data_IF_400810704400
#
_entry.id   IF_400810704400
#
_cell.length_a   1.000
_cell.length_b   1.000
_cell.length_c   1.000
_cell.angle_alpha   90.00
_cell.angle_beta   90.00
_cell.angle_gamma   90.00
#
_symmetry.space_group_name_H-M   'P 1'
#
loop_
_entity.id
_entity.type
_entity.pdbx_description
1 polymer ?
#
# COMPACT_ATOMS: atom_id res chain seq x y z
N UNK A 1 1.85 26.35 -6.97
CA UNK A 1 1.15 25.78 -8.00
C UNK A 1 1.29 24.46 -8.02
N UNK A 2 -0.47 23.97 -8.88
CA UNK A 2 -0.36 22.50 -8.58
C UNK A 2 -1.13 22.18 -10.13
N UNK A 3 -0.13 21.22 -10.75
CA UNK A 3 -0.13 20.54 -12.15
C UNK A 3 -1.20 19.03 -11.48
N UNK A 4 -2.24 19.15 -12.13
CA UNK A 4 -3.18 18.08 -12.59
C UNK A 4 -2.93 17.56 -13.50
N UNK A 5 -2.72 15.89 -13.61
CA UNK A 5 -2.33 14.99 -14.91
C UNK A 5 -3.72 14.72 -14.58
N UNK A 6 -4.61 14.62 -16.17
CA UNK A 6 -5.73 13.92 -15.88
C UNK A 6 -5.94 12.92 -17.45
N UNK A 7 -5.50 11.64 -16.97
CA UNK A 7 -4.98 10.51 -18.39
C UNK A 7 -6.73 10.42 -18.85
N UNK A 8 -6.31 10.25 -20.61
CA UNK A 8 -8.38 10.16 -20.54
C UNK A 8 -7.89 8.89 -22.06
N UNK A 9 -8.88 8.57 -21.76
CA UNK A 9 -9.30 7.36 -23.28
C UNK A 9 -10.60 7.50 -23.57
N UNK A 10 -11.37 7.59 -24.43
CA UNK A 10 -12.81 7.70 -24.75
C UNK A 10 -13.15 8.32 -23.42
N UNK A 11 -13.30 9.67 -22.68
CA UNK A 11 -14.47 10.07 -21.90
C UNK A 11 -14.58 11.66 -22.50
N UNK A 12 -15.27 11.64 -23.73
CA UNK A 12 -15.58 12.81 -23.95
C UNK A 12 -17.47 13.50 -23.94
N UNK A 13 -17.63 12.75 -23.29
CA UNK A 13 -18.74 12.41 -22.35
C UNK A 13 -18.71 13.12 -21.27
N UNK A 14 -17.66 13.04 -20.42
CA UNK A 14 -17.31 13.71 -18.84
C UNK A 14 -16.54 14.82 -18.99
N UNK A 15 -14.97 14.67 -19.64
CA UNK A 15 -14.08 15.15 -19.88
C UNK A 15 -14.29 17.41 -19.84
N UNK A 16 -15.63 17.77 -20.50
CA UNK A 16 -15.78 19.00 -19.90
C UNK A 16 -15.99 19.48 -18.63
N UNK A 17 -16.86 18.22 -18.05
CA UNK A 17 -17.88 18.65 -16.52
C UNK A 17 -16.31 18.63 -15.69
N UNK A 18 -15.92 17.50 -15.73
CA UNK A 18 -14.49 16.65 -15.06
C UNK A 18 -13.55 18.17 -15.01
N UNK A 19 -13.23 19.15 -16.11
CA UNK A 19 -11.99 20.35 -16.17
C UNK A 19 -12.85 20.82 -15.32
N UNK A 20 -14.60 21.43 -15.44
CA UNK A 20 -14.78 22.55 -15.03
C UNK A 20 -15.27 22.28 -13.44
N UNK A 21 -15.22 21.38 -13.01
CA UNK A 21 -15.48 21.01 -11.62
C UNK A 21 -13.81 21.09 -10.69
N UNK A 22 -12.37 20.47 -11.72
CA UNK A 22 -11.53 20.43 -11.31
C UNK A 22 -10.66 22.24 -10.93
N UNK A 23 -11.21 23.48 -12.38
CA UNK A 23 -10.71 24.56 -12.08
C UNK A 23 -11.93 25.09 -10.96
N UNK A 24 -12.76 24.87 -10.70
CA UNK A 24 -13.51 25.39 -9.47
C UNK A 24 -13.43 24.71 -8.09
N UNK A 25 -12.65 24.42 -7.84
CA UNK A 25 -12.18 23.23 -6.71
C UNK A 25 -10.84 23.86 -6.65
N UNK A 26 -10.16 24.37 -7.29
CA UNK A 26 -8.73 25.04 -7.17
C UNK A 26 -9.13 26.35 -6.85
N UNK A 27 -9.56 26.75 -7.62
CA UNK A 27 -9.70 28.31 -7.62
C UNK A 27 -10.39 28.56 -6.32
N UNK A 28 -11.50 27.22 -5.71
CA UNK A 28 -11.88 27.86 -4.06
C UNK A 28 -11.07 27.56 -3.35
N UNK A 29 -9.78 27.02 -3.42
CA UNK A 29 -8.69 26.92 -3.02
C UNK A 29 -7.73 27.97 -2.67
N UNK A 30 -7.79 28.73 -3.85
CA UNK A 30 -6.73 29.79 -3.97
C UNK A 30 -5.46 29.37 -4.35
N UNK A 31 -5.46 28.29 -4.73
CA UNK A 31 -4.25 27.47 -5.65
C UNK A 31 -3.92 27.89 -6.78
N UNK A 32 -2.79 28.36 -7.40
CA UNK A 32 -2.57 28.44 -9.00
C UNK A 32 -2.39 27.21 -9.11
N UNK A 33 -2.95 26.62 -10.46
CA UNK A 33 -2.94 25.70 -10.71
C UNK A 33 -2.63 25.66 -13.00
N UNK A 34 -2.51 24.10 -13.54
CA UNK A 34 -2.52 24.05 -14.66
C UNK A 34 -3.13 22.81 -14.26
N UNK A 35 -3.95 22.18 -15.51
CA UNK A 35 -4.85 20.55 -15.82
C UNK A 35 -4.24 20.35 -17.48
N UNK A 36 -3.53 19.01 -17.05
CA UNK A 36 -2.81 18.78 -17.99
C UNK A 36 -3.40 17.56 -18.80
N UNK A 37 -4.59 17.38 -19.59
CA UNK A 37 -5.07 16.10 -20.17
C UNK A 37 -3.97 15.40 -20.95
N UNK A 38 -3.91 14.13 -20.21
CA UNK A 38 -3.16 13.48 -21.50
C UNK A 38 -3.71 12.28 -21.84
N UNK A 39 -4.10 12.26 -23.73
CA UNK A 39 -4.97 11.68 -23.85
C UNK A 39 -4.42 9.98 -24.89
N UNK A 40 -4.97 9.30 -24.83
CA UNK A 40 -4.22 8.07 -25.72
C UNK A 40 -5.25 7.18 -26.87
N UNK A 41 -5.09 8.47 -27.68
CA UNK A 41 -5.76 8.67 -28.90
C UNK A 41 -7.03 7.89 -28.87
N UNK A 42 -7.88 9.46 -28.22
CA UNK A 42 -9.40 8.99 -28.25
C UNK A 42 -9.89 8.86 -29.33
N UNK A 43 -10.89 8.16 -29.44
CA UNK A 43 -12.03 8.02 -30.95
C UNK A 43 -12.92 8.92 -30.97
N UNK A 44 -13.45 9.56 -29.88
CA UNK A 44 -14.96 9.95 -29.51
C UNK A 44 -14.80 11.50 -29.63
N UNK A 45 -13.46 11.79 -29.71
CA UNK A 45 -13.32 13.73 -29.50
C UNK A 45 -13.39 14.14 -28.48
N UNK A 46 -12.55 13.60 -27.20
CA UNK A 46 -11.93 13.53 -26.29
C UNK A 46 -10.85 14.46 -26.32
N UNK A 47 -10.32 14.38 -27.06
CA UNK A 47 -8.42 15.49 -27.14
C UNK A 47 -9.24 16.70 -27.86
N UNK A 48 -10.13 17.02 -28.35
CA UNK A 48 -10.63 18.00 -29.31
C UNK A 48 -11.18 18.91 -28.29
N UNK A 49 -12.06 18.21 -27.98
CA UNK A 49 -13.09 18.61 -26.94
C UNK A 49 -12.08 19.24 -25.31
N UNK A 50 -11.12 19.13 -24.91
CA UNK A 50 -10.38 19.05 -24.15
C UNK A 50 -9.67 20.54 -24.27
N UNK A 51 -8.97 20.23 -26.05
CA UNK A 51 -8.14 21.49 -26.65
C UNK A 51 -8.90 22.70 -26.62
N UNK A 52 -10.55 22.47 -26.98
CA UNK A 52 -11.63 23.65 -27.02
C UNK A 52 -11.75 24.59 -25.63
N UNK A 53 -11.59 23.56 -24.83
CA UNK A 53 -11.35 24.65 -23.62
C UNK A 53 -10.54 25.18 -23.08
N UNK A 54 -9.91 25.49 -23.42
CA UNK A 54 -8.31 26.62 -22.94
C UNK A 54 -8.54 27.44 -23.22
N UNK A 55 -9.41 28.16 -24.17
CA UNK A 55 -9.58 29.64 -23.99
C UNK A 55 -10.33 29.87 -22.34
N UNK A 56 -11.36 28.96 -21.75
CA UNK A 56 -11.43 28.99 -20.65
C UNK A 56 -10.69 28.81 -19.37
N UNK A 57 -10.03 27.71 -19.32
CA UNK A 57 -9.20 27.28 -18.28
C UNK A 57 -7.94 26.96 -18.90
N UNK A 58 -7.22 27.05 -17.53
CA UNK A 58 -5.66 26.34 -18.06
C UNK A 58 -5.44 25.13 -18.01
N UNK A 59 -5.99 24.32 -19.45
CA UNK A 59 -6.38 23.33 -19.33
C UNK A 59 -4.71 23.58 -20.78
N UNK A 60 -3.94 21.94 -20.87
CA UNK A 60 -3.00 21.67 -21.77
C UNK A 60 -3.40 20.24 -22.23
N UNK A 61 -3.21 19.67 -23.62
CA UNK A 61 -3.46 18.46 -24.16
C UNK A 61 -2.32 18.03 -24.38
N UNK A 62 -2.13 17.01 -23.81
CA UNK A 62 -0.71 15.81 -24.74
C UNK A 62 -1.59 14.53 -25.01
N UNK A 63 -1.31 15.01 -26.37
CA UNK A 63 -1.79 13.62 -27.67
C UNK A 63 -0.86 12.59 -27.86
N UNK A 64 -1.21 11.68 -26.85
CA UNK A 64 -0.07 10.02 -27.09
C UNK A 64 -0.19 9.28 -28.46
N UNK A 65 0.91 8.63 -28.65
CA UNK A 65 0.12 7.66 -30.29
C UNK A 65 -0.09 6.34 -29.32
N UNK A 66 -1.17 5.85 -29.70
CA UNK A 66 -1.96 4.29 -29.10
C UNK A 66 -2.34 4.39 -27.75
N UNK A 67 -2.30 3.82 -27.32
CA UNK A 67 -2.93 2.83 -25.83
C UNK A 67 -2.06 2.77 -25.37
N UNK A 68 -0.73 3.50 -24.62
CA UNK A 68 0.01 3.22 -23.85
C UNK A 68 0.22 3.26 -22.31
N UNK A 69 -0.92 3.29 -21.75
CA UNK A 69 -1.51 2.99 -20.70
C UNK A 69 -1.74 4.14 -19.89
N UNK A 70 -2.66 4.19 -18.48
CA UNK A 70 -3.08 5.41 -17.88
C UNK A 70 -1.84 5.80 -16.76
N UNK A 71 -1.17 4.73 -16.16
CA UNK A 71 0.24 5.03 -15.17
C UNK A 71 1.25 5.74 -16.14
N UNK A 72 1.75 5.02 -17.17
CA UNK A 72 2.32 5.98 -18.38
C UNK A 72 1.93 7.23 -18.63
N UNK A 73 0.77 7.59 -18.84
CA UNK A 73 -0.05 8.82 -19.34
C UNK A 73 0.43 9.90 -17.78
N UNK A 74 0.32 9.65 -16.80
CA UNK A 74 0.78 10.60 -15.99
C UNK A 74 2.37 10.58 -15.57
N UNK A 75 3.22 9.72 -16.40
CA UNK A 75 4.42 10.05 -16.38
C UNK A 75 4.58 11.28 -16.90
N UNK A 76 3.99 10.54 -18.35
CA UNK A 76 4.41 12.03 -19.32
C UNK A 76 3.57 13.16 -19.04
N UNK A 77 2.70 13.16 -18.43
CA UNK A 77 1.98 14.68 -18.19
C UNK A 77 2.89 15.16 -17.26
N UNK A 78 3.10 14.58 -16.03
CA UNK A 78 4.56 14.83 -15.53
C UNK A 78 5.42 16.00 -15.90
N UNK A 79 6.25 15.51 -16.69
CA UNK A 79 7.17 15.55 -17.24
C UNK A 79 6.88 17.29 -17.97
N UNK A 80 5.70 17.43 -18.68
CA UNK A 80 5.37 18.57 -19.25
C UNK A 80 4.74 19.72 -17.48
N UNK A 81 4.47 19.01 -16.73
CA UNK A 81 3.92 19.66 -15.47
C UNK A 81 5.63 20.93 -14.94
N UNK A 82 4.75 22.06 -14.33
CA UNK A 82 5.63 23.55 -14.11
C UNK A 82 5.38 23.35 -13.04
N UNK A 83 4.14 22.97 -11.99
CA UNK A 83 3.56 22.83 -11.05
C UNK A 83 4.71 22.48 -10.19
N UNK A 84 5.03 22.95 -8.53
CA UNK A 84 5.59 22.23 -7.77
C UNK A 84 5.03 21.44 -6.62
N UNK A 85 3.63 21.13 -6.79
CA UNK A 85 2.84 20.50 -6.39
C UNK A 85 2.24 19.48 -7.95
N UNK A 86 1.98 18.19 -8.06
CA UNK A 86 2.26 16.93 -9.03
C UNK A 86 1.21 16.33 -8.81
N UNK A 87 -0.01 16.60 -9.62
CA UNK A 87 -1.68 15.52 -9.21
C UNK A 87 -1.82 14.87 -10.44
N UNK A 88 -2.76 13.74 -9.79
CA UNK A 88 -3.71 13.03 -11.10
C UNK A 88 -4.87 12.79 -10.51
N UNK A 89 -5.62 12.91 -11.19
CA UNK A 89 -7.37 12.39 -11.34
C UNK A 89 -7.61 11.68 -12.60
N UNK A 90 -8.66 10.50 -11.95
CA UNK A 90 -9.29 10.08 -13.30
C UNK A 90 -10.44 11.15 -13.99
N UNK A 91 -10.77 10.68 -15.16
CA UNK A 91 -11.64 11.67 -15.72
C UNK A 91 -13.02 11.38 -15.75
N UNK A 92 -13.02 10.56 -14.78
CA UNK A 92 -14.63 9.76 -15.16
C UNK A 92 -15.76 10.48 -14.15
N UNK A 93 -15.24 11.16 -13.32
CA UNK A 93 -15.82 11.86 -12.01
C UNK A 93 -16.37 10.89 -10.80
N UNK A 94 -15.83 9.76 -11.08
CA UNK A 94 -15.66 8.74 -9.94
C UNK A 94 -14.89 9.00 -8.66
N UNK A 95 -14.00 9.73 -9.11
CA UNK A 95 -12.92 10.93 -8.15
C UNK A 95 -13.58 12.30 -8.52
N UNK A 96 -14.44 12.79 -7.34
CA UNK A 96 -14.71 14.15 -6.77
C UNK A 96 -13.69 15.18 -7.47
N UNK A 97 -13.74 15.93 -8.01
CA UNK A 97 -12.82 17.04 -8.16
C UNK A 97 -12.46 17.95 -7.24
N UNK A 98 -13.60 18.19 -6.44
CA UNK A 98 -13.71 19.11 -4.79
C UNK A 98 -12.60 18.51 -4.23
N UNK A 99 -12.18 17.21 -3.88
CA UNK A 99 -11.03 16.45 -3.42
C UNK A 99 -10.06 17.68 -3.63
N UNK A 100 -9.58 17.60 -4.64
CA UNK A 100 -8.49 18.65 -4.86
C UNK A 100 -7.99 19.69 -3.92
N UNK A 101 -8.97 20.74 -3.96
CA UNK A 101 -8.57 21.64 -2.99
C UNK A 101 -8.53 21.17 -1.20
N UNK A 102 -8.73 19.88 -1.29
CA UNK A 102 -8.09 19.49 -0.04
C UNK A 102 -7.04 18.40 -0.12
N UNK A 103 -6.46 18.06 -1.18
CA UNK A 103 -5.60 17.58 -1.37
C UNK A 103 -4.05 18.65 -0.97
N UNK A 104 -4.54 19.74 -1.86
CA UNK A 104 -3.63 21.03 -2.00
C UNK A 104 -3.57 21.17 -0.39
N UNK A 105 -5.04 21.30 0.52
CA UNK A 105 -4.69 22.04 1.62
C UNK A 105 -3.65 21.26 2.68
N UNK A 106 -3.66 19.56 2.42
CA UNK A 106 -2.95 18.89 3.36
C UNK A 106 -1.46 18.77 2.61
N UNK A 107 -1.15 19.06 1.29
CA UNK A 107 0.70 19.46 0.87
C UNK A 107 0.54 20.75 1.52
N UNK A 108 -0.12 21.99 1.16
CA UNK A 108 0.19 23.19 1.54
C UNK A 108 0.46 23.03 3.14
N UNK A 109 -0.22 22.84 4.43
CA UNK A 109 0.49 22.42 5.66
C UNK A 109 1.58 22.27 5.82
N UNK A 110 2.18 22.45 6.61
CA UNK A 110 3.57 21.86 6.70
C UNK A 110 3.45 20.39 7.17
N UNK A 111 4.69 19.47 6.75
CA UNK A 111 5.20 18.53 7.29
C UNK A 111 4.22 17.08 6.42
N UNK A 112 3.35 17.67 5.46
CA UNK A 112 3.05 16.28 4.64
C UNK A 112 3.87 16.83 3.43
N UNK A 113 3.57 15.79 2.68
CA UNK A 113 5.06 15.58 0.92
C UNK A 113 4.19 14.77 0.06
N UNK A 114 2.99 13.80 0.42
CA UNK A 114 2.20 12.89 -0.26
C UNK A 114 0.76 13.26 0.39
N UNK A 115 0.24 13.58 -0.56
CA UNK A 115 -1.39 13.23 0.12
C UNK A 115 -2.38 12.52 -0.87
N UNK A 116 -2.70 11.49 -0.22
CA UNK A 116 -3.33 10.05 -1.32
C UNK A 116 -5.56 10.35 -0.60
N UNK A 117 -5.80 10.50 -1.97
CA UNK A 117 -7.26 10.86 -1.48
C UNK A 117 -7.87 9.11 -1.38
N UNK A 118 -8.52 8.39 -0.17
CA UNK A 118 -8.42 7.88 0.38
C UNK A 118 -10.40 7.10 0.86
N UNK A 119 -10.88 6.17 0.19
CA UNK A 119 -11.99 5.57 0.09
C UNK A 119 -12.07 5.13 2.00
N UNK A 120 -10.74 4.62 2.34
CA UNK A 120 -11.12 3.49 3.62
C UNK A 120 -10.87 4.55 4.92
N UNK A 121 -10.34 5.63 4.55
CA UNK A 121 -10.40 6.67 5.64
C UNK A 121 -11.95 7.31 6.32
N UNK A 122 -11.85 7.22 8.15
CA UNK A 122 -13.42 7.97 8.48
C UNK A 122 -13.99 9.39 7.32
N UNK A 123 -15.17 9.01 7.28
CA UNK A 123 -15.72 9.90 6.45
C UNK A 123 -15.45 9.36 4.81
N UNK A 124 -15.30 8.44 4.22
CA UNK A 124 -14.69 8.15 3.29
C UNK A 124 -15.79 6.80 2.70
N UNK A 125 -15.67 6.10 1.51
CA UNK A 125 -16.73 5.22 1.22
C UNK A 125 -16.35 4.79 -0.41
N UNK A 126 -17.42 4.00 -0.54
CA UNK A 126 -17.69 3.80 -2.06
C UNK A 126 -19.36 3.60 -2.30
N UNK A 127 -19.88 4.57 -2.53
CA UNK A 127 -21.37 4.59 -2.80
C UNK A 127 -22.06 3.21 -3.68
N UNK A 128 -21.78 2.62 -4.70
CA UNK A 128 -22.17 1.61 -4.99
C UNK A 128 -21.68 0.26 -5.46
N UNK A 129 -20.46 -0.18 -4.56
CA UNK A 129 -20.34 -1.53 -4.95
C UNK A 129 -20.73 -2.63 -4.14
N UNK A 130 -20.69 -3.84 -5.29
CA UNK A 130 -21.20 -4.68 -4.72
C UNK A 130 -20.00 -5.50 -2.97
N UNK A 131 -20.62 -6.00 -2.62
CA UNK A 131 -19.60 -6.97 -1.42
C UNK A 131 -18.63 -8.03 -1.91
N UNK A 132 -18.88 -8.06 -3.12
CA UNK A 132 -17.85 -9.05 -3.56
C UNK A 132 -16.59 -7.96 -4.59
N UNK A 133 -16.97 -7.13 -4.95
CA UNK A 133 -16.22 -5.48 -5.18
C UNK A 133 -15.38 -5.42 -4.14
N UNK A 134 -16.12 -4.41 -3.09
CA UNK A 134 -15.08 -4.51 -1.97
C UNK A 134 -14.16 -5.28 -1.26
N UNK A 135 -14.65 -6.41 -1.31
CA UNK A 135 -13.86 -7.58 -0.56
C UNK A 135 -12.62 -7.82 -1.85
N UNK A 136 -12.53 -7.93 -3.05
CA UNK A 136 -11.52 -8.37 -4.59
C UNK A 136 -11.12 -6.57 -3.46
N UNK A 137 -11.43 -5.33 -3.88
CA UNK A 137 -10.56 -4.61 -3.40
C UNK A 137 -9.68 -4.77 -2.42
N UNK A 138 -10.55 -4.77 -0.90
CA UNK A 138 -9.56 -4.81 -0.07
C UNK A 138 -8.74 -6.45 -0.02
N UNK A 139 -8.53 -7.02 -0.67
CA UNK A 139 -7.69 -8.47 -1.02
C UNK A 139 -6.47 -7.88 -1.69
N UNK A 140 -7.31 -6.99 -2.64
CA UNK A 140 -5.66 -6.10 -3.86
C UNK A 140 -4.57 -5.63 -2.69
N UNK A 141 -5.75 -4.66 -1.98
CA UNK A 141 -5.02 -3.81 -1.02
C UNK A 141 -3.63 -4.51 0.45
N UNK A 142 -4.78 -5.03 0.98
CA UNK A 142 -3.66 -6.38 1.64
C UNK A 142 -2.46 -7.01 0.67
N UNK A 143 -3.26 -7.58 -0.25
CA UNK A 143 -1.64 -8.13 -0.89
C UNK A 143 -0.71 -7.02 -1.10
N UNK A 144 -1.15 -5.55 -1.56
CA UNK A 144 0.16 -4.69 -1.57
C UNK A 144 0.87 -4.64 -0.66
N UNK A 145 -0.11 -4.26 0.38
CA UNK A 145 0.72 -4.16 1.61
C UNK A 145 1.71 -5.39 2.75
N UNK A 146 1.18 -6.32 1.73
CA UNK A 146 2.32 -7.67 2.30
C UNK A 146 2.83 -7.95 1.39
N UNK A 147 3.17 -7.37 0.02
CA UNK A 147 4.28 -7.60 -0.85
C UNK A 147 5.56 -6.50 -0.52
N UNK A 148 4.97 -5.48 -0.53
CA UNK A 148 5.67 -4.19 0.21
C UNK A 148 5.17 -3.32 1.17
N UNK A 149 5.82 -4.22 2.31
CA UNK A 149 5.43 -3.47 3.82
C UNK A 149 5.50 -2.48 4.39
N UNK A 150 6.80 -1.87 3.60
CA UNK A 150 7.91 -0.95 4.24
C UNK A 150 7.56 0.12 3.50
N UNK A 151 6.78 0.21 2.52
CA UNK A 151 5.96 1.54 1.72
C UNK A 151 4.45 1.67 1.67
N UNK A 152 3.96 0.62 1.57
CA UNK A 152 2.25 0.93 1.58
C UNK A 152 1.72 -0.52 3.29
N UNK A 153 2.59 -0.80 3.94
CA UNK A 153 1.95 -0.84 5.26
C UNK A 153 0.96 -0.09 5.79
N UNK A 154 1.62 1.21 6.00
CA UNK A 154 1.05 2.37 6.72
C UNK A 154 -0.07 2.83 5.05
N UNK A 155 -0.49 2.79 4.24
CA UNK A 155 -1.42 3.72 3.69
C UNK A 155 -2.45 2.38 3.89
N UNK A 156 -4.01 3.15 4.44
CA UNK A 156 -4.85 2.62 3.51
C UNK A 156 -5.47 2.10 2.38
N UNK A 157 -5.20 3.11 1.55
CA UNK A 157 -5.61 3.10 -0.05
C UNK A 157 -4.16 3.64 -1.14
N UNK A 158 -3.83 2.39 -0.91
CA UNK A 158 -2.53 2.71 -2.02
C UNK A 158 -2.89 2.26 -3.37
N UNK A 159 -4.09 1.92 -3.57
CA UNK A 159 -4.57 1.77 -5.22
C UNK A 159 -5.34 3.06 -5.21
N UNK A 160 -5.53 4.59 -4.98
CA UNK A 160 -5.75 5.25 -5.64
C UNK A 160 -5.53 5.55 -6.70
N UNK A 161 -6.82 6.18 -7.52
CA UNK A 161 -6.78 7.08 -8.98
C UNK A 161 -6.12 8.70 -8.96
N UNK A 162 -6.31 9.11 -7.11
CA UNK A 162 -6.19 10.46 -7.05
C UNK A 162 -5.44 10.95 -5.60
N UNK A 163 -4.42 11.51 -6.06
CA UNK A 163 -2.84 12.02 -4.90
C UNK A 163 -2.30 12.99 -5.45
N UNK A 164 -2.05 13.74 -4.46
CA UNK A 164 -0.64 14.97 -5.23
C UNK A 164 0.20 14.44 -4.38
N UNK A 165 1.71 14.98 -5.17
CA UNK A 165 2.63 14.79 -4.52
C UNK A 165 3.78 16.28 -4.38
N UNK A 166 4.72 16.47 -3.67
CA UNK A 166 5.52 17.62 -4.05
C UNK A 166 6.66 17.13 -5.27
N UNK A 167 6.86 18.13 -6.02
CA UNK A 167 7.68 17.46 -7.12
C UNK A 167 9.13 17.18 -6.41
N UNK A 168 9.59 17.83 -5.76
CA UNK A 168 11.14 17.32 -4.98
C UNK A 168 11.15 15.82 -4.96
N UNK A 169 9.73 15.23 -3.97
CA UNK A 169 9.74 13.74 -3.95
C UNK A 169 10.07 12.83 -5.06
N UNK A 170 10.30 13.01 -5.77
CA UNK A 170 10.08 12.81 -7.05
C UNK A 170 11.82 12.80 -8.10
N UNK A 171 12.43 13.94 -7.38
CA UNK A 171 13.71 14.09 -7.94
C UNK A 171 14.63 12.80 -8.11
N UNK A 172 15.02 12.80 -9.30
CA UNK A 172 16.51 11.77 -9.67
C UNK A 172 15.73 10.30 -9.27
N UNK A 173 14.26 10.28 -8.93
CA UNK A 173 12.85 8.86 -9.14
C UNK A 173 13.01 8.38 -10.47
N UNK A 174 13.23 7.05 -11.08
CA UNK A 174 12.84 6.79 -12.16
C UNK A 174 11.63 5.86 -11.84
N UNK A 175 10.14 6.36 -11.93
CA UNK A 175 9.32 5.76 -12.30
C UNK A 175 9.29 5.31 -13.49
N UNK A 176 8.73 3.70 -13.21
CA UNK A 176 8.61 3.07 -14.40
C UNK A 176 7.64 2.00 -14.59
N UNK A 177 6.33 2.63 -14.26
CA UNK A 177 5.08 1.92 -14.12
C UNK A 177 4.26 0.84 -15.30
N UNK A 178 3.80 -0.30 -14.65
CA UNK A 178 3.31 -1.23 -15.45
C UNK A 178 1.81 -0.81 -15.47
N UNK A 179 0.98 -1.11 -16.36
CA UNK A 179 -0.84 -0.50 -16.12
C UNK A 179 -0.92 0.98 -15.39
N UNK A 180 -2.01 0.41 -14.93
CA UNK A 180 -2.54 1.49 -14.03
C UNK A 180 -2.65 2.13 -12.67
N UNK A 181 -1.63 1.66 -12.20
CA UNK A 181 -1.71 1.84 -10.37
C UNK A 181 -0.16 2.82 -10.54
N UNK A 182 -0.17 4.17 -10.69
CA UNK A 182 1.17 4.89 -10.69
C UNK A 182 1.21 5.22 -9.03
N UNK A 183 -0.02 5.23 -8.26
CA UNK A 183 0.46 5.59 -7.26
C UNK A 183 1.36 4.17 -6.12
N UNK A 184 1.27 3.34 -6.54
CA UNK A 184 2.55 2.03 -6.17
C UNK A 184 3.86 2.31 -6.34
N UNK A 185 4.14 3.24 -7.57
CA UNK A 185 5.62 3.73 -7.93
C UNK A 185 5.79 4.72 -7.26
N UNK A 186 5.09 5.58 -6.76
CA UNK A 186 5.53 7.00 -5.92
C UNK A 186 5.72 6.46 -4.68
N UNK A 187 4.44 6.29 -3.85
CA UNK A 187 4.38 5.26 -2.69
C UNK A 187 6.03 4.54 -2.20
N UNK A 188 6.31 3.52 -3.29
CA UNK A 188 7.62 2.78 -3.52
C UNK A 188 8.98 3.34 -3.64
N UNK A 189 8.78 4.31 -4.19
CA UNK A 189 10.04 4.90 -5.26
C UNK A 189 10.22 6.54 -4.93
N UNK A 190 9.44 7.25 -4.56
CA UNK A 190 9.79 8.60 -4.20
C UNK A 190 10.31 9.07 -2.61
N UNK A 191 10.78 10.07 -2.37
CA UNK A 191 11.81 10.57 -1.31
C UNK A 191 10.74 11.04 -0.72
N UNK A 192 9.92 10.82 0.09
CA UNK A 192 9.13 11.69 0.85
C UNK A 192 9.04 11.36 2.41
N UNK A 193 9.33 12.45 3.12
CA UNK A 193 9.06 12.14 4.95
C UNK A 193 7.98 11.89 5.27
N UNK A 194 6.12 12.34 5.15
CA UNK A 194 5.03 12.62 5.15
C UNK A 194 4.46 11.72 4.32
N UNK A 195 3.50 11.22 5.00
CA UNK A 195 1.79 10.96 4.16
C UNK A 195 0.99 11.30 4.65
N UNK A 196 -0.10 12.19 4.06
CA UNK A 196 -1.56 12.21 4.91
C UNK A 196 -2.53 11.54 3.76
N UNK A 197 -3.82 10.67 4.40
CA UNK A 197 -4.62 10.41 3.47
C UNK A 197 -5.86 11.40 3.69
N UNK A 198 -6.43 12.28 2.83
CA UNK A 198 -8.02 12.76 2.56
C UNK A 198 -8.98 11.76 2.43
N UNK A 199 -9.89 11.93 3.25
CA UNK A 199 -11.68 11.34 2.64
C UNK A 199 -11.99 11.55 1.81
N UNK A 200 -12.72 10.80 1.01
CA UNK A 200 -13.58 10.51 -0.10
C UNK A 200 -14.52 9.96 -0.42
N UNK A 201 -15.65 9.74 -1.15
CA UNK A 201 -16.43 9.24 -1.70
C UNK A 201 -15.97 8.77 -2.87
N UNK A 202 -15.78 7.72 -3.23
CA UNK A 202 -16.02 7.11 -4.65
C UNK A 202 -17.23 6.84 -5.28
N UNK A 203 -17.71 7.46 -6.03
CA UNK A 203 -18.95 7.97 -7.00
C UNK A 203 -19.23 6.66 -8.15
N UNK A 204 -20.45 6.64 -8.59
CA UNK A 204 -20.68 5.98 -10.06
C UNK A 204 -19.69 6.90 -11.41
N UNK A 205 -19.35 5.91 -11.84
CA UNK A 205 -18.79 6.80 -13.17
C UNK A 205 -19.82 7.36 -13.69
N UNK A 206 -19.50 8.42 -14.07
CA UNK A 206 -20.44 9.30 -14.74
C UNK A 206 -20.86 9.27 -16.47
N UNK A 207 -19.77 8.95 -16.48
CA UNK A 207 -20.77 7.46 -18.22
C UNK A 207 -19.77 6.78 -18.67
N UNK A 208 -20.07 5.86 -19.41
CA UNK A 208 -19.04 4.57 -20.07
C UNK A 208 -18.89 3.57 -18.89
N UNK A 209 -18.08 2.03 -19.27
CA UNK A 209 -17.92 1.04 -18.98
C UNK A 209 -17.19 0.37 -18.40
N UNK A 210 -16.85 0.17 -17.22
CA UNK A 210 -15.37 -0.56 -16.53
C UNK A 210 -14.75 -2.14 -17.15
N UNK A 211 -14.16 -2.07 -17.10
CA UNK A 211 -12.92 -3.03 -18.00
C UNK A 211 -11.81 -3.55 -17.26
N UNK A 212 -12.44 -3.41 -15.84
CA UNK A 212 -11.71 -4.74 -15.38
C UNK A 212 -11.70 -6.52 -15.58
N UNK A 213 -10.31 -6.51 -16.34
CA UNK A 213 -10.48 -7.69 -16.86
C UNK A 213 -9.36 -8.63 -16.05
N UNK A 214 -9.04 -10.28 -16.30
CA UNK A 214 -8.02 -10.28 -15.76
C UNK A 214 -6.61 -10.18 -15.97
N UNK A 215 -6.03 -9.73 -17.49
CA UNK A 215 -5.14 -8.94 -17.93
C UNK A 215 -4.50 -7.69 -16.77
N UNK A 216 -5.37 -6.88 -16.06
CA UNK A 216 -5.15 -6.13 -15.56
C UNK A 216 -4.67 -6.65 -14.01
N UNK A 217 -5.52 -7.56 -13.48
CA UNK A 217 -5.11 -8.66 -11.80
C UNK A 217 -3.58 -9.04 -12.67
N UNK A 218 -3.42 -9.47 -13.55
CA UNK A 218 -1.99 -10.14 -13.78
C UNK A 218 -0.75 -9.24 -14.10
N UNK A 219 -1.24 -8.03 -14.89
CA UNK A 219 -0.12 -6.80 -14.61
C UNK A 219 0.23 -6.28 -13.60
N UNK A 220 -1.05 -6.30 -12.69
CA UNK A 220 -0.72 -5.73 -10.85
C UNK A 220 0.09 -6.37 -10.52
N UNK A 221 0.07 -7.89 -10.48
CA UNK A 221 1.02 -9.32 -9.86
C UNK A 221 2.37 -9.01 -10.25
N UNK A 222 2.49 -8.58 -11.40
CA UNK A 222 3.61 -8.42 -12.18
C UNK A 222 4.78 -7.16 -11.31
N UNK A 223 3.92 -5.85 -11.14
CA UNK A 223 3.94 -4.75 -11.29
C UNK A 223 4.76 -4.81 -9.83
N UNK A 224 3.56 -5.57 -9.18
CA UNK A 224 4.59 -5.66 -6.95
C UNK A 224 5.61 -6.05 -7.35
N UNK A 225 5.75 -7.47 -8.08
CA UNK A 225 7.19 -8.26 -8.18
C UNK A 225 7.71 -7.48 -8.14
N UNK A 226 7.84 -6.66 -9.39
CA UNK A 226 8.90 -5.63 -9.88
C UNK A 226 9.39 -5.08 -9.09
N UNK A 227 8.41 -4.09 -8.13
CA UNK A 227 8.56 -2.95 -7.29
C UNK A 227 9.26 -3.67 -5.94
N UNK A 228 9.14 -4.89 -5.33
CA UNK A 228 9.29 -5.74 -4.44
C UNK A 228 11.04 -6.00 -4.67
N UNK A 229 10.80 -6.18 -5.87
CA UNK A 229 12.95 -6.14 -6.32
C UNK A 229 13.17 -5.24 -6.26
N UNK A 230 12.90 -3.89 -7.01
CA UNK A 230 13.37 -2.70 -7.14
C UNK A 230 13.76 -1.77 -5.51
N UNK A 231 12.62 -2.07 -4.76
CA UNK A 231 13.00 -1.51 -3.63
C UNK A 231 13.83 -2.54 -2.45
N UNK A 232 14.43 -3.66 -2.80
CA UNK A 232 15.21 -4.76 -1.76
C UNK A 232 14.27 -5.44 -1.17
N UNK A 233 12.82 -5.43 -0.97
CA UNK A 233 11.98 -6.15 -0.48
C UNK A 233 11.47 -7.40 -0.54
N UNK A 234 12.16 -7.99 -1.88
CA UNK A 234 12.13 -9.94 -1.77
C UNK A 234 13.54 -9.81 -1.58
N UNK A 235 14.15 -9.43 -1.46
CA UNK A 235 15.21 -9.80 0.00
C UNK A 235 15.30 -10.06 1.30
N UNK A 236 14.05 -9.32 1.78
CA UNK A 236 13.52 -9.21 2.83
C UNK A 236 12.57 -10.26 3.22
N UNK A 237 11.60 -10.66 2.27
CA UNK A 237 11.23 -11.85 1.72
C UNK A 237 11.94 -13.02 2.03
N UNK A 238 12.95 -13.19 1.35
CA UNK A 238 13.62 -14.34 1.22
C UNK A 238 14.09 -14.70 3.05
N UNK A 239 14.87 -13.52 3.36
CA UNK A 239 15.74 -13.79 4.93
C UNK A 239 14.23 -14.00 5.78
N UNK A 240 13.08 -13.62 5.80
CA UNK A 240 12.02 -13.64 6.58
C UNK A 240 11.72 -15.29 6.50
N UNK A 241 11.26 -15.89 5.17
CA UNK A 241 11.13 -17.62 5.04
C UNK A 241 12.36 -17.90 5.32
N UNK A 242 13.43 -17.89 5.07
CA UNK A 242 14.43 -18.92 5.55
C UNK A 242 14.48 -18.80 7.55
N UNK A 243 14.36 -17.68 7.92
CA UNK A 243 13.83 -17.42 9.77
C UNK A 243 12.43 -18.78 9.93
N UNK A 244 11.30 -18.63 9.45
CA UNK A 244 10.30 -19.28 8.98
C UNK A 244 10.69 -20.68 9.39
N UNK A 245 12.14 -20.98 8.16
CA UNK A 245 12.02 -22.51 7.81
C UNK A 245 12.95 -22.73 9.19
N UNK A 246 14.08 -22.28 9.72
CA UNK A 246 14.79 -22.41 10.85
C UNK A 246 13.65 -22.83 12.39
N UNK A 247 12.50 -21.54 12.41
CA UNK A 247 11.92 -21.47 13.32
C UNK A 247 10.99 -23.11 13.35
N UNK A 248 10.60 -23.51 12.33
CA UNK A 248 10.08 -24.72 11.71
C UNK A 248 10.66 -25.95 12.33
N UNK A 249 11.77 -25.90 12.01
CA UNK A 249 12.92 -26.70 12.51
C UNK A 249 13.26 -27.01 14.16
N UNK A 250 13.46 -25.83 14.51
CA UNK A 250 13.26 -25.75 16.17
C UNK A 250 11.56 -26.01 16.56
N UNK A 251 10.79 -25.87 16.44
CA UNK A 251 9.41 -26.65 16.49
C UNK A 251 9.85 -28.05 16.75
N UNK A 252 9.94 -28.40 15.72
CA UNK A 252 9.70 -30.02 15.09
C UNK A 252 10.72 -30.43 16.29
N UNK A 253 11.86 -30.19 15.92
CA UNK A 253 13.18 -30.64 17.04
C UNK A 253 12.78 -30.76 18.13
N UNK A 254 12.25 -29.88 19.03
CA UNK A 254 12.24 -29.47 20.98
C UNK A 254 10.74 -30.30 20.52
N UNK A 255 10.05 -30.53 19.96
CA UNK A 255 8.74 -31.18 20.16
C UNK A 255 9.04 -33.00 20.33
N UNK A 256 9.92 -33.11 19.34
CA UNK A 256 10.77 -34.27 19.05
C UNK A 256 11.67 -34.53 20.47
N UNK A 257 12.38 -34.17 20.74
CA UNK A 257 13.29 -34.19 22.34
C UNK A 257 12.17 -34.16 23.68
N UNK A 258 11.24 -33.19 23.42
CA UNK A 258 10.64 -32.92 24.86
C UNK A 258 9.27 -34.15 24.67
N UNK A 259 8.57 -34.14 24.12
CA UNK A 259 7.62 -35.90 23.70
C UNK A 259 8.17 -36.76 23.60
N UNK A 260 9.24 -37.36 22.81
CA UNK A 260 9.32 -38.38 22.27
C UNK A 260 10.73 -38.69 22.76
N UNK A 261 11.35 -38.05 23.56
CA UNK A 261 12.74 -38.65 24.43
C UNK A 261 12.41 -38.24 25.94
N UNK A 262 12.02 -36.96 26.12
CA UNK A 262 12.13 -36.62 27.83
C UNK A 262 10.66 -36.94 28.40
N UNK A 263 9.58 -37.73 27.54
CA UNK A 263 8.51 -37.89 28.17
C UNK A 263 7.65 -37.40 28.46
N UNK A 264 7.53 -35.40 28.38
CA UNK A 264 6.38 -34.56 27.80
C UNK A 264 5.48 -34.92 27.93
N UNK A 265 4.58 -34.61 28.60
CA UNK A 265 2.99 -34.49 28.11
C UNK A 265 2.71 -33.97 26.26
N UNK A 266 2.43 -34.22 25.66
CA UNK A 266 1.86 -33.41 24.64
C UNK A 266 0.97 -31.94 24.61
N UNK A 267 0.71 -31.62 25.80
CA UNK A 267 0.13 -30.75 25.98
C UNK A 267 0.76 -29.87 26.49
N UNK A 268 2.06 -29.75 26.92
CA UNK A 268 2.81 -29.19 27.82
C UNK A 268 3.87 -29.26 26.69
N UNK A 269 4.51 -30.09 25.93
CA UNK A 269 5.99 -29.96 25.14
C UNK A 269 5.10 -29.08 23.38
N UNK A 270 4.11 -29.28 23.29
CA UNK A 270 3.58 -28.86 21.59
C UNK A 270 3.66 -26.91 22.38
N UNK A 271 2.88 -26.39 23.38
CA UNK A 271 3.30 -24.95 23.70
C UNK A 271 4.77 -24.50 23.47
N UNK A 272 5.32 -25.85 24.40
CA UNK A 272 6.97 -24.99 24.78
C UNK A 272 7.51 -24.91 23.46
N UNK A 273 7.57 -26.01 22.62
CA UNK A 273 8.51 -26.14 21.05
C UNK A 273 8.02 -24.66 20.55
N UNK A 274 6.52 -24.40 20.19
CA UNK A 274 6.32 -23.20 19.34
C UNK A 274 6.75 -21.87 20.03
N UNK A 275 6.99 -22.15 21.77
CA UNK A 275 7.16 -20.79 21.91
C UNK A 275 8.56 -20.51 21.77
N UNK A 276 9.62 -21.86 21.92
CA UNK A 276 11.15 -21.69 21.47
C UNK A 276 11.06 -21.16 20.23
N UNK A 277 10.39 -21.71 19.17
CA UNK A 277 10.70 -21.03 17.62
C UNK A 277 10.03 -19.69 17.42
N UNK A 278 9.11 -19.03 18.31
CA UNK A 278 8.71 -17.82 18.36
C UNK A 278 9.62 -16.69 18.71
N UNK A 279 9.86 -17.03 19.91
CA UNK A 279 11.48 -16.62 20.37
C UNK A 279 12.57 -16.46 19.79
N UNK A 280 12.85 -17.61 18.87
CA UNK A 280 14.17 -17.50 18.01
C UNK A 280 13.53 -16.89 16.64
N UNK A 281 12.58 -16.92 15.81
CA UNK A 281 12.38 -16.10 15.13
C UNK A 281 12.01 -14.80 15.04
N UNK A 282 11.66 -14.18 16.14
CA UNK A 282 11.68 -12.86 16.69
C UNK A 282 13.28 -12.46 16.43
N UNK A 283 13.92 -12.76 17.54
CA UNK A 283 15.45 -12.57 17.50
C UNK A 283 16.18 -12.60 16.13
N UNK A 284 15.69 -13.82 15.12
CA UNK A 284 16.69 -14.07 13.79
C UNK A 284 16.04 -12.66 13.11
N UNK A 285 14.88 -12.52 13.19
CA UNK A 285 14.44 -11.41 12.21
C UNK A 285 14.70 -9.97 12.87
N UNK A 286 15.08 -9.54 13.71
CA UNK A 286 15.47 -8.44 14.41
C UNK A 286 16.63 -8.73 14.12
N UNK A 287 17.65 -9.44 13.66
CA UNK A 287 19.20 -8.73 13.60
C UNK A 287 19.71 -9.70 11.66
N UNK A 288 18.74 -10.09 11.19
CA UNK A 288 18.93 -10.53 10.06
C UNK A 288 17.58 -9.90 8.99
N UNK A 289 16.18 -9.44 9.10
CA UNK A 289 15.44 -9.44 8.66
C UNK A 289 15.30 -8.13 8.25
N UNK A 290 15.25 -7.30 9.64
CA UNK A 290 14.62 -5.75 9.61
C UNK A 290 15.86 -5.22 10.06
N UNK A 291 17.22 -5.61 10.31
CA UNK A 291 18.49 -4.95 11.21
C UNK A 291 18.93 -3.63 10.18
N UNK A 292 18.27 -3.74 8.32
CA UNK A 292 18.76 -2.74 7.89
C UNK A 292 17.63 -2.16 7.54
N UNK A 293 16.69 -1.88 8.33
CA UNK A 293 15.65 -0.86 8.22
C UNK A 293 16.00 0.19 9.38
N UNK A 294 16.68 -0.54 10.17
CA UNK A 294 17.31 0.77 11.29
C UNK A 294 18.29 1.05 11.10
N UNK A 295 19.34 0.99 10.24
CA UNK A 295 20.40 1.81 9.89
C UNK A 295 20.09 2.65 9.28
N UNK A 296 19.20 2.74 8.11
CA UNK A 296 18.96 3.98 7.85
C UNK A 296 17.97 5.48 7.96
N UNK A 297 17.89 4.95 9.72
CA UNK A 297 16.85 5.44 10.24
C UNK A 297 18.25 6.47 11.15
N UNK A 298 19.53 6.30 10.97
CA UNK A 298 20.48 7.16 11.68
C UNK A 298 21.36 8.00 10.50
N UNK A 299 21.08 7.90 9.29
CA UNK A 299 21.42 8.86 8.11
C UNK A 299 20.74 10.23 8.07
N UNK A 300 18.99 9.96 7.96
CA UNK A 300 18.25 11.05 7.70
C UNK A 300 17.46 11.74 9.28
N UNK A 301 18.65 12.50 9.74
CA UNK A 301 18.45 13.83 10.99
C UNK A 301 17.61 13.02 11.91
N UNK A 302 17.52 12.62 12.86
CA UNK A 302 17.27 12.83 14.59
C UNK A 302 15.44 13.25 14.84
N UNK A 303 14.82 12.75 14.37
CA UNK A 303 13.22 12.40 14.49
C UNK A 303 12.38 10.84 14.89
N UNK A 304 12.44 10.47 16.64
CA UNK A 304 11.91 9.36 17.03
C UNK A 304 10.87 8.87 16.15
N UNK A 305 11.20 7.85 15.50
CA UNK A 305 9.62 7.16 15.09
C UNK A 305 9.35 6.59 16.31
N UNK A 306 8.07 6.55 16.47
CA UNK A 306 7.43 6.31 17.07
C UNK A 306 7.68 4.44 17.84
N UNK A 307 7.91 3.68 16.55
CA UNK A 307 8.88 2.82 16.88
C UNK A 307 10.42 2.45 17.53
N UNK A 308 11.17 3.13 16.62
CA UNK A 308 12.16 3.07 17.58
C UNK A 308 12.27 3.63 18.67
N UNK A 309 11.07 4.54 19.23
CA UNK A 309 11.12 4.40 21.00
C UNK A 309 10.61 3.49 21.46
N UNK A 310 10.37 2.48 20.79
CA UNK A 310 9.36 1.14 21.15
C UNK A 310 10.75 0.22 21.77
N UNK A 311 11.26 0.16 23.23
CA UNK A 311 11.94 -0.82 23.63
C UNK A 311 11.95 -2.37 23.00
N UNK A 312 13.07 -2.97 22.82
CA UNK A 312 12.93 -4.66 22.69
C UNK A 312 11.92 -5.72 23.09
N UNK A 313 11.29 -5.29 24.19
CA UNK A 313 10.44 -5.95 24.86
C UNK A 313 9.02 -5.62 24.06
N UNK A 314 8.78 -4.04 24.25
CA UNK A 314 7.39 -3.80 23.48
C UNK A 314 7.27 -4.82 21.89
N UNK A 315 8.23 -4.39 21.34
CA UNK A 315 8.06 -5.54 19.69
C UNK A 315 7.82 -6.48 20.17
N UNK A 316 8.83 -7.30 20.85
CA UNK A 316 8.28 -8.77 21.09
C UNK A 316 7.02 -9.09 21.81
N UNK A 317 6.55 -8.11 22.67
CA UNK A 317 4.97 -8.46 23.01
C UNK A 317 3.93 -8.44 21.66
N UNK A 318 4.31 -7.49 20.93
CA UNK A 318 3.39 -7.15 19.74
C UNK A 318 3.42 -8.44 18.88
N UNK A 319 4.93 -8.97 18.26
CA UNK A 319 5.47 -10.30 17.72
C UNK A 319 4.35 -10.95 17.75
N UNK A 320 4.68 -11.30 19.50
CA UNK A 320 4.02 -12.56 19.85
C UNK A 320 2.40 -12.75 19.57
N UNK A 321 2.08 -11.35 20.03
CA UNK A 321 0.40 -10.97 19.97
C UNK A 321 -0.15 -11.18 18.51
N UNK A 322 0.82 -11.24 17.59
CA UNK A 322 0.28 -11.05 16.09
C UNK A 322 0.54 -12.88 15.65
N UNK A 323 1.17 -13.40 16.38
CA UNK A 323 1.35 -15.12 16.33
C UNK A 323 0.62 -15.58 16.86
N UNK A 324 -0.03 -15.78 17.84
CA UNK A 324 -1.15 -16.20 18.78
C UNK A 324 -1.70 -17.47 18.11
N UNK A 325 -2.81 -16.45 17.15
CA UNK A 325 -3.80 -17.51 16.50
C UNK A 325 -3.18 -18.38 15.81
N UNK A 326 -1.96 -18.39 14.88
CA UNK A 326 -1.38 -19.08 14.38
C UNK A 326 -0.36 -20.18 14.96
N UNK A 327 -0.15 -20.04 16.29
CA UNK A 327 0.31 -21.07 17.50
C UNK A 327 -0.68 -21.75 17.69
N UNK A 328 -1.59 -21.14 18.07
CA UNK A 328 -2.95 -21.79 18.40
C UNK A 328 -3.58 -23.30 17.64
N UNK A 329 -3.47 -22.32 16.73
CA UNK A 329 -4.04 -23.40 14.95
C UNK A 329 -3.06 -24.31 14.76
N UNK A 330 -1.60 -24.31 15.06
CA UNK A 330 -0.17 -24.78 14.96
C UNK A 330 -0.75 -26.34 16.46
N UNK A 331 -1.06 -25.84 17.69
CA UNK A 331 -1.62 -26.73 18.75
C UNK A 331 -2.44 -27.56 18.33
N UNK A 332 -3.42 -27.04 18.15
CA UNK A 332 -4.43 -27.74 17.78
C UNK A 332 -4.56 -28.67 16.87
N UNK A 333 -4.33 -28.23 15.68
CA UNK A 333 -3.57 -29.18 14.75
C UNK A 333 -2.87 -30.70 14.85
N UNK A 334 -2.15 -30.55 15.67
CA UNK A 334 -0.89 -31.49 15.99
C UNK A 334 -1.44 -31.71 17.00
N UNK A 335 -2.35 -31.61 17.85
CA UNK A 335 -3.15 -32.41 19.05
C UNK A 335 -4.07 -33.75 18.34
N UNK A 336 -4.65 -32.78 17.28
CA UNK A 336 -5.95 -33.46 16.97
C UNK A 336 -5.69 -34.10 15.46
N UNK A 337 -4.90 -34.14 14.70
CA UNK A 337 -3.71 -35.20 14.25
C UNK A 337 -3.49 -36.21 14.64
N UNK A 338 -2.53 -36.04 15.88
CA UNK A 338 -1.90 -37.69 16.62
C UNK A 338 -3.15 -38.03 17.63
N UNK A 339 -3.83 -37.41 18.27
CA UNK A 339 -4.91 -38.36 18.83
C UNK A 339 -6.17 -39.22 17.41
N UNK A 340 -6.02 -38.54 15.94
CA UNK A 340 -6.20 -39.66 15.21
C UNK A 340 -5.49 -40.75 15.23
N UNK A 341 -4.24 -41.12 15.44
CA UNK A 341 -3.09 -42.12 15.11
C UNK A 341 -2.10 -41.62 14.01
N UNK A 342 -2.08 -39.57 13.83
CA UNK A 342 -1.06 -39.84 13.02
C UNK A 342 0.44 -39.90 13.60
N UNK A 343 1.55 -40.43 13.03
CA UNK A 343 2.41 -40.08 13.64
C UNK A 343 3.11 -38.32 14.41
N UNK A 344 3.49 -38.35 15.38
CA UNK A 344 3.77 -37.03 16.36
C UNK A 344 4.51 -35.94 15.30
N UNK A 345 5.49 -36.48 14.56
CA UNK A 345 6.18 -35.39 13.69
C UNK A 345 5.29 -34.84 11.85
N UNK A 346 4.71 -35.87 11.84
CA UNK A 346 4.06 -35.69 10.74
C UNK A 346 2.60 -34.89 11.21
N UNK A 347 2.32 -35.04 12.16
CA UNK A 347 1.07 -34.18 12.61
C UNK A 347 1.66 -32.30 13.09
N UNK A 348 2.76 -32.75 13.65
CA UNK A 348 3.55 -31.60 14.03
C UNK A 348 3.95 -30.48 12.70
N UNK A 349 4.30 -31.11 11.37
CA UNK A 349 4.68 -30.67 10.45
C UNK A 349 3.09 -29.91 10.04
N UNK A 350 2.32 -30.72 9.74
CA UNK A 350 0.79 -30.20 9.11
C UNK A 350 0.62 -28.79 10.30
N UNK A 351 0.86 -29.05 11.51
CA UNK A 351 0.21 -28.18 12.67
C UNK A 351 1.36 -26.79 12.27
N UNK A 352 2.41 -26.92 11.68
CA UNK A 352 3.50 -25.79 11.81
C UNK A 352 3.10 -24.86 10.61
N UNK A 353 2.88 -26.11 9.56
CA UNK A 353 2.49 -25.62 7.94
C UNK A 353 0.89 -24.57 8.62
N UNK A 354 -0.18 -25.41 9.19
CA UNK A 354 -1.33 -24.62 9.44
C UNK A 354 -1.22 -22.92 10.08
N UNK A 355 -0.30 -22.97 10.89
CA UNK A 355 -0.18 -22.11 11.90
C UNK A 355 0.70 -20.80 10.92
N UNK A 356 1.49 -21.58 10.29
CA UNK A 356 2.22 -20.69 9.56
C UNK A 356 1.67 -20.08 8.39
N UNK A 357 0.82 -21.02 7.41
CA UNK A 357 0.01 -20.29 6.78
C UNK A 357 -0.93 -19.37 6.95
N UNK A 358 -1.41 -19.45 8.13
CA UNK A 358 -2.08 -18.18 9.41
C UNK A 358 -1.69 -17.18 9.15
N UNK A 359 0.01 -17.22 9.85
CA UNK A 359 0.88 -15.81 9.87
C UNK A 359 0.93 -15.43 8.71
N UNK A 360 1.15 -16.16 7.74
CA UNK A 360 1.36 -15.37 6.21
C UNK A 360 -0.11 -14.63 5.93
N UNK A 361 -0.71 -15.32 5.86
CA UNK A 361 -2.09 -15.21 4.72
C UNK A 361 -2.71 -13.45 5.82
N UNK A 362 -2.63 -13.91 7.33
CA UNK A 362 -3.51 -12.62 7.40
C UNK A 362 -2.63 -11.69 8.80
N UNK A 363 -1.14 -12.13 9.17
CA UNK A 363 -0.60 -11.40 10.03
C UNK A 363 0.61 -10.64 9.90
N UNK A 364 0.78 -11.37 8.39
CA UNK A 364 1.98 -10.78 7.63
C UNK A 364 1.50 -9.21 7.54
N UNK A 365 0.76 -8.40 7.52
CA UNK A 365 1.08 -6.50 7.80
C UNK A 365 1.50 -6.05 9.24
N UNK A 366 0.71 -7.29 10.06
CA UNK A 366 0.83 -6.88 11.53
C UNK A 366 2.45 -7.11 11.80
N UNK A 367 2.87 -8.13 11.89
CA UNK A 367 3.80 -8.34 11.92
C UNK A 367 5.20 -7.75 11.03
N UNK A 368 5.03 -6.77 10.11
CA UNK A 368 5.81 -5.89 10.15
C UNK A 368 5.74 -4.61 10.69
N UNK A 369 4.36 -4.23 10.95
CA UNK A 369 4.37 -2.95 11.98
C UNK A 369 5.13 -3.25 12.60
N UNK A 370 5.46 -4.33 13.72
CA UNK A 370 5.88 -4.48 14.99
C UNK A 370 7.83 -4.23 14.93
N UNK A 371 7.87 -3.70 13.56
CA UNK A 371 9.60 -3.55 13.29
C UNK A 371 9.67 -2.15 12.43
N UNK A 372 8.28 -1.53 12.22
CA UNK A 372 8.34 -0.28 11.45
C UNK A 372 8.67 -0.73 10.15
N UNK A 373 7.91 0.12 9.37
CA UNK A 373 8.17 0.33 7.87
C UNK A 373 9.44 1.50 8.31
N UNK A 374 9.93 2.07 7.77
CA UNK A 374 10.60 3.41 7.37
C UNK A 374 9.59 4.23 7.59
N UNK A 375 8.93 4.42 7.81
CA UNK A 375 7.85 5.82 8.16
C UNK A 375 8.79 6.79 7.59
N UNK A 376 7.61 7.18 6.23
CA UNK A 376 7.49 9.07 6.22
C UNK A 376 6.70 9.32 7.05
N UNK A 377 7.19 9.80 8.28
CA UNK A 377 5.98 10.65 9.52
C UNK A 377 4.64 11.02 9.12
N UNK A 378 3.70 10.57 9.91
CA UNK A 378 2.08 10.90 10.09
C UNK A 378 2.21 11.27 11.12
N UNK A 379 1.97 12.47 11.67
CA UNK A 379 0.49 12.69 12.71
C UNK A 379 -0.23 13.06 12.32
N UNK A 380 -1.63 12.91 12.66
CA UNK A 380 -2.89 13.18 12.93
C UNK A 380 -2.81 15.05 13.22
N UNK A 381 -3.40 15.88 12.35
CA UNK A 381 -3.69 16.94 12.88
C UNK A 381 -4.91 16.51 13.65
N UNK A 382 -4.49 16.91 15.87
CA UNK A 382 -5.54 16.88 16.55
C UNK A 382 -6.12 18.07 16.31
N UNK A 383 -8.00 18.00 16.44
CA UNK A 383 -8.84 19.06 15.78
C UNK A 383 -8.46 20.11 17.57
N UNK A 384 -8.19 21.42 16.89
CA UNK A 384 -7.95 22.60 16.91
C UNK A 384 -9.60 22.73 17.09
N UNK A 385 -9.85 22.27 18.71
CA UNK A 385 -11.17 23.14 18.94
C UNK A 385 -11.34 24.74 18.94
N UNK A 386 -12.36 25.22 18.29
CA UNK A 386 -12.58 26.53 18.52
C UNK A 386 -12.70 26.74 19.82
N UNK A 387 -11.86 27.99 20.65
CA UNK A 387 -11.97 29.05 21.55
C UNK A 387 -11.49 30.58 21.44
#
# INVERSE_FOLDING_TARGET
MISVVIPTYNEAAVIAETLRRACRALEAASEPFELIVVDDSSTDGTAELAESLAPQFPVRVLRRPGRLGLATAVVDGWKLACGDLLAVMDADLQHPPEVLGELVRALRAPGADVAVASRYMSGGGTSDWSLVRRFASKSATHLAASVLPWTLGNVSDPMSGMFAVRAATLDGVRLDPTGYKILLEVLAKARYRALVEVPYVFDRRGAGSSKLGGRQSFEYLVHLARLAGATGQLAAWVRYLAVGLSGATIDLVTLYLAAGRLGWPLLAAAPAAIELALVSNFFLNESLTFRSCHAGEHEIGSRESEVGSRGLLSRFLHYEKACVLGALLNALVTVALTKSGIRLLTAAAAGVVAGGAWNFLFNIPNIWRVWGAPTPVSRSISKCSAS
#
